data_IF_421686389223
#
_entry.id   IF_421686389223
#
_cell.length_a   1.000
_cell.length_b   1.000
_cell.length_c   1.000
_cell.angle_alpha   90.00
_cell.angle_beta   90.00
_cell.angle_gamma   90.00
#
_symmetry.space_group_name_H-M   'P 1'
#
loop_
_entity.id
_entity.type
_entity.pdbx_description
1 polymer ?
#
# COMPACT_ATOMS: atom_id res chain seq x y z
N UNK A 1 -8.31 9.25 -6.09
CA UNK A 1 -7.32 7.87 -5.07
C UNK A 1 -8.52 7.77 -3.84
N UNK A 2 -8.73 6.40 -3.93
CA UNK A 2 -9.56 6.43 -3.29
C UNK A 2 -9.20 5.93 -1.44
N UNK A 3 -10.28 6.58 -0.52
CA UNK A 3 -9.49 6.92 0.74
C UNK A 3 -8.87 5.36 1.82
N UNK A 4 -9.75 4.65 1.18
CA UNK A 4 -9.52 3.33 1.99
C UNK A 4 -7.91 2.90 2.09
N UNK A 5 -7.34 3.05 0.48
CA UNK A 5 -6.06 2.40 0.16
C UNK A 5 -5.39 3.23 1.41
N UNK A 6 -5.13 4.67 1.01
CA UNK A 6 -3.99 5.55 2.02
C UNK A 6 -4.64 5.13 3.67
N UNK A 7 -5.68 4.69 3.79
CA UNK A 7 -5.58 4.31 5.51
C UNK A 7 -5.08 3.21 5.98
N UNK A 8 -5.03 2.16 4.80
CA UNK A 8 -4.38 0.41 5.00
C UNK A 8 -2.96 1.14 4.96
N UNK A 9 -1.99 1.61 3.77
CA UNK A 9 -0.86 2.40 3.79
C UNK A 9 -0.46 2.76 5.47
N UNK A 10 -1.55 3.98 5.90
CA UNK A 10 -1.02 4.40 7.06
C UNK A 10 -0.98 3.16 8.15
N UNK A 11 -1.70 2.63 8.53
CA UNK A 11 -2.05 2.05 9.30
C UNK A 11 -0.82 0.91 9.19
N UNK A 12 -0.28 0.02 8.22
CA UNK A 12 0.45 -1.16 7.85
C UNK A 12 1.89 -0.76 7.15
N UNK A 13 1.85 0.56 6.47
CA UNK A 13 3.25 1.20 6.00
C UNK A 13 4.15 2.02 6.95
N UNK A 14 3.62 2.12 8.38
CA UNK A 14 4.71 2.67 9.30
C UNK A 14 5.47 1.95 10.36
N UNK A 15 5.45 0.50 9.56
CA UNK A 15 6.21 -0.52 10.33
C UNK A 15 7.57 -0.46 9.67
N UNK A 16 8.06 0.23 10.61
CA UNK A 16 9.58 -0.09 10.56
C UNK A 16 11.27 0.33 9.61
N UNK A 17 11.04 0.84 8.76
CA UNK A 17 11.88 1.59 8.04
C UNK A 17 11.55 3.09 7.40
N UNK A 18 12.56 4.19 7.48
CA UNK A 18 12.02 5.28 6.92
C UNK A 18 11.88 5.59 5.43
N UNK A 19 12.57 4.52 4.86
CA UNK A 19 12.18 4.59 3.04
C UNK A 19 10.88 3.05 2.75
N UNK A 20 10.37 2.80 3.33
CA UNK A 20 9.23 1.69 3.52
C UNK A 20 7.77 2.40 2.10
N UNK A 21 8.32 2.04 0.80
CA UNK A 21 7.18 2.29 -0.18
C UNK A 21 6.17 0.89 0.37
N UNK A 22 5.13 1.27 0.33
CA UNK A 22 3.82 0.42 -0.15
C UNK A 22 2.85 0.57 -1.11
N UNK A 23 2.47 -0.25 -1.66
CA UNK A 23 1.79 0.23 -2.83
C UNK A 23 0.69 -0.76 -2.74
N UNK A 24 -0.89 -0.56 -2.67
CA UNK A 24 -1.63 -1.50 -2.19
C UNK A 24 -2.90 -1.79 -3.34
N UNK A 25 -3.73 -2.66 -3.69
CA UNK A 25 -4.41 -2.51 -4.68
C UNK A 25 -5.58 -3.77 -4.17
N UNK A 26 -6.62 -3.98 -5.00
CA UNK A 26 -7.78 -4.88 -4.07
C UNK A 26 -7.24 -6.23 -4.43
N UNK A 27 -6.70 -7.20 -3.23
CA UNK A 27 -6.79 -8.27 -2.99
C UNK A 27 -4.87 -8.31 -3.17
N UNK A 28 -3.81 -7.48 -2.94
CA UNK A 28 -2.55 -7.32 -3.69
C UNK A 28 -1.90 -5.88 -2.83
N UNK A 29 -0.84 -6.17 -2.35
CA UNK A 29 0.02 -5.35 -1.55
C UNK A 29 1.18 -5.65 -1.91
N UNK A 30 2.18 -4.58 -2.25
CA UNK A 30 3.42 -4.76 -2.36
C UNK A 30 4.49 -3.25 -1.69
N UNK A 31 5.21 -4.17 -0.72
CA UNK A 31 6.25 -3.51 0.19
C UNK A 31 7.71 -3.77 -0.17
N UNK A 32 8.19 -2.01 -0.44
CA UNK A 32 9.73 -2.09 -0.57
C UNK A 32 10.13 -1.71 1.02
N UNK A 33 11.12 -2.38 0.85
CA UNK A 33 12.17 -2.17 2.56
C UNK A 33 13.86 -2.42 2.14
N UNK A 34 14.39 -1.89 2.80
CA UNK A 34 16.40 -2.67 3.00
C UNK A 34 16.10 -3.44 4.76
N UNK A 35 16.44 -4.86 4.68
CA UNK A 35 16.39 -5.60 5.52
C UNK A 35 17.92 -4.97 6.16
N UNK A 36 18.35 -4.32 6.85
CA UNK A 36 19.35 -3.69 7.90
C UNK A 36 19.98 -4.72 8.88
N UNK A 37 20.96 -5.31 9.00
CA UNK A 37 21.35 -6.07 10.14
C UNK A 37 21.63 -5.94 11.33
N UNK A 38 21.37 -6.47 12.23
CA UNK A 38 21.55 -7.06 13.57
C UNK A 38 20.26 -7.68 14.05
N UNK A 39 19.39 -7.54 13.87
CA UNK A 39 17.96 -8.32 14.17
C UNK A 39 18.39 -9.88 13.75
N UNK A 40 17.86 -10.66 14.67
CA UNK A 40 17.86 -12.45 13.91
C UNK A 40 17.17 -11.93 12.25
N UNK A 41 17.89 -11.89 10.83
CA UNK A 41 17.32 -11.71 9.95
C UNK A 41 15.77 -12.27 9.65
N UNK A 42 15.20 -13.17 10.18
CA UNK A 42 14.38 -14.23 10.67
C UNK A 42 12.72 -12.98 10.72
N UNK A 43 12.88 -12.19 11.69
CA UNK A 43 12.38 -10.80 12.42
C UNK A 43 11.97 -10.50 11.81
N UNK A 44 13.05 -9.47 11.36
CA UNK A 44 12.52 -8.43 10.16
C UNK A 44 11.80 -8.61 8.70
N UNK A 45 12.04 -10.21 8.16
CA UNK A 45 11.12 -10.41 7.11
C UNK A 45 10.42 -10.78 7.41
N UNK A 46 9.64 -12.20 8.40
CA UNK A 46 8.79 -12.23 9.28
C UNK A 46 7.62 -11.24 9.37
N UNK A 47 7.99 -10.38 9.78
CA UNK A 47 7.34 -8.98 10.25
C UNK A 47 6.67 -8.47 8.64
N UNK A 48 7.40 -8.13 7.83
CA UNK A 48 7.39 -7.39 6.11
C UNK A 48 6.60 -8.41 5.75
N UNK A 49 7.14 -9.70 5.63
CA UNK A 49 5.93 -10.64 5.10
C UNK A 49 4.28 -10.40 5.59
N UNK A 50 4.37 -10.43 7.34
CA UNK A 50 3.03 -10.49 7.79
C UNK A 50 2.21 -9.18 7.16
N UNK A 51 2.95 -7.92 7.01
CA UNK A 51 2.52 -6.04 6.90
C UNK A 51 2.04 -6.27 5.79
N UNK A 52 2.97 -6.99 4.68
CA UNK A 52 2.61 -7.46 3.28
C UNK A 52 1.31 -8.10 3.00
N UNK A 53 1.14 -9.66 3.88
CA UNK A 53 -0.09 -10.27 3.36
C UNK A 53 -1.21 -9.39 4.62
N UNK A 54 -1.09 -8.74 5.77
CA UNK A 54 -2.38 -7.89 6.22
C UNK A 54 -2.79 -6.34 5.56
N UNK A 55 -1.75 -6.10 4.49
CA UNK A 55 -2.46 -5.20 4.08
C UNK A 55 -3.21 -5.77 2.71
N UNK A 56 -2.96 -7.04 2.19
CA UNK A 56 -3.54 -7.59 0.69
C UNK A 56 -4.83 -7.99 1.22
N UNK A 57 -4.73 -8.99 2.56
CA UNK A 57 -5.76 -9.04 3.52
C UNK A 57 -6.93 -8.11 3.28
N UNK A 58 -6.84 -7.22 4.37
CA UNK A 58 -7.76 -6.00 4.63
C UNK A 58 -7.77 -5.20 3.07
N UNK A 59 -6.97 -5.11 2.24
CA UNK A 59 -7.61 -4.60 0.82
C UNK A 59 -9.10 -4.99 0.57
N UNK A 60 -10.10 -6.40 1.13
CA UNK A 60 -10.68 -6.69 1.03
C UNK A 60 -11.75 -6.50 2.00
N UNK A 61 -11.51 -5.74 3.19
CA UNK A 61 -12.41 -5.43 3.87
C UNK A 61 -12.48 -3.72 4.30
N UNK A 62 -13.87 -3.23 3.90
CA UNK A 62 -13.29 -1.90 4.05
C UNK A 62 -13.56 -1.18 5.18
N UNK A 63 -13.91 -2.11 6.26
CA UNK A 63 -14.43 -1.58 7.63
C UNK A 63 -14.15 -2.28 8.37
N UNK A 64 -13.64 -3.25 8.41
CA UNK A 64 -12.81 -4.42 9.70
C UNK A 64 -11.17 -4.66 9.44
N UNK A 65 -10.97 -4.28 10.95
CA UNK A 65 -9.28 -4.42 10.82
C UNK A 65 -9.24 -6.37 10.67
N UNK A 66 -7.93 -6.51 9.77
CA UNK A 66 -7.86 -8.21 9.55
C UNK A 66 -6.72 -8.31 10.77
N UNK A 67 -7.32 -9.77 11.40
CA UNK A 67 -6.15 -10.22 11.60
C UNK A 67 -5.71 -11.46 11.48
N UNK A 68 -4.33 -11.96 11.71
CA UNK A 68 -3.79 -13.07 11.33
C UNK A 68 -4.63 -14.47 12.35
N UNK A 69 -4.70 -15.57 11.55
CA UNK A 69 -5.15 -16.99 12.37
C UNK A 69 -4.12 -17.97 12.17
N UNK A 70 -3.58 -17.37 11.25
CA UNK A 70 -2.52 -18.75 10.66
C UNK A 70 -1.45 -18.21 9.78
N UNK A 71 -0.35 -18.32 10.02
CA UNK A 71 0.89 -17.61 9.55
C UNK A 71 1.98 -18.78 9.26
N UNK A 72 2.28 -19.07 8.09
CA UNK A 72 3.13 -20.24 7.95
C UNK A 72 4.71 -19.34 7.01
N UNK A 73 5.75 -19.47 7.47
CA UNK A 73 6.96 -18.98 6.75
C UNK A 73 7.72 -19.85 6.56
N UNK A 74 8.59 -19.58 5.21
CA UNK A 74 9.44 -20.59 4.74
C UNK A 74 10.72 -19.49 4.51
N UNK A 75 11.65 -19.60 4.81
CA UNK A 75 13.09 -18.84 4.50
C UNK A 75 13.84 -19.70 3.49
N UNK A 76 14.53 -19.42 2.34
CA UNK A 76 15.06 -19.74 1.40
C UNK A 76 16.38 -19.25 1.78
N UNK A 77 16.29 -18.75 2.06
CA UNK A 77 18.08 -17.70 2.16
C UNK A 77 17.94 -17.24 4.23
N UNK A 78 18.83 -17.88 4.63
CA UNK A 78 18.74 -17.37 6.08
C UNK A 78 20.14 -16.35 5.82
N UNK A 79 19.38 -15.13 6.72
CA UNK A 79 20.04 -14.33 6.48
C UNK A 79 20.56 -12.76 5.61
N UNK A 80 19.72 -13.41 4.59
CA UNK A 80 19.85 -12.10 3.56
C UNK A 80 19.79 -10.60 4.39
N UNK A 81 20.60 -10.07 3.66
CA UNK A 81 20.60 -8.81 4.08
C UNK A 81 20.64 -7.75 2.63
N UNK A 82 20.41 -6.67 2.87
CA UNK A 82 20.05 -5.64 1.88
C UNK A 82 18.16 -5.53 1.09
N UNK A 83 18.67 -4.48 0.22
CA UNK A 83 17.04 -4.38 -0.61
C UNK A 83 16.36 -5.74 -0.78
N UNK A 84 14.97 -5.51 -0.15
CA UNK A 84 14.02 -6.55 -0.33
C UNK A 84 12.48 -6.05 -1.19
N UNK A 85 11.79 -6.93 -1.60
CA UNK A 85 10.65 -6.54 -2.29
C UNK A 85 9.40 -7.29 -1.40
N UNK A 86 8.59 -7.33 -0.84
CA UNK A 86 7.65 -8.06 -0.33
C UNK A 86 5.96 -7.72 -1.34
N UNK A 87 5.81 -8.93 -1.78
CA UNK A 87 4.59 -9.16 -3.00
C UNK A 87 3.45 -10.15 -2.20
N UNK A 88 3.14 -9.52 -1.61
CA UNK A 88 1.14 -10.10 -1.18
C UNK A 88 0.45 -9.98 -1.90
N UNK A 89 -0.36 -11.59 -2.34
CA UNK A 89 -1.79 -11.63 -3.43
C UNK A 89 -2.85 -12.58 -2.70
N UNK A 90 -3.89 -12.22 -2.33
CA UNK A 90 -5.08 -13.09 -1.98
C UNK A 90 -5.42 -14.08 -3.09
N UNK A 91 -4.77 -15.33 -2.85
CA UNK A 91 -5.10 -16.38 -3.48
C UNK A 91 -6.29 -17.22 -3.64
N UNK A 92 -7.26 -17.17 -2.16
CA UNK A 92 -8.64 -17.90 -1.99
C UNK A 92 -9.26 -16.72 -0.91
N UNK A 93 -11.10 -16.73 -0.91
CA UNK A 93 -11.63 -16.10 -0.24
C UNK A 93 -12.54 -17.35 0.19
N UNK A 94 -12.27 -17.33 1.11
CA UNK A 94 -13.14 -18.64 2.08
C UNK A 94 -14.46 -17.63 2.94
N UNK A 95 -15.36 -16.91 2.91
CA UNK A 95 -16.12 -16.21 4.37
C UNK A 95 -16.42 -16.95 5.42
N UNK A 96 -15.79 -16.53 6.56
CA UNK A 96 -14.99 -15.04 6.75
C UNK A 96 -13.45 -14.66 6.59
N UNK A 97 -12.84 -16.35 6.09
CA UNK A 97 -11.67 -16.15 5.46
C UNK A 97 -11.15 -15.47 4.35
N UNK A 98 -9.80 -14.85 4.23
CA UNK A 98 -9.03 -14.71 3.07
C UNK A 98 -7.80 -15.40 3.38
N UNK A 99 -7.30 -16.14 2.05
CA UNK A 99 -5.98 -16.75 2.48
C UNK A 99 -4.81 -16.21 1.04
N UNK A 100 -3.71 -15.51 1.93
CA UNK A 100 -2.73 -14.84 1.55
C UNK A 100 -1.50 -15.88 1.21
N UNK A 101 -0.94 -15.79 -0.15
CA UNK A 101 0.79 -15.88 -0.44
C UNK A 101 1.49 -14.65 -0.44
N UNK A 102 2.59 -14.38 0.05
CA UNK A 102 3.50 -13.43 -0.08
C UNK A 102 4.67 -13.88 -0.20
N UNK A 103 5.47 -13.29 -1.39
CA UNK A 103 6.81 -13.63 -1.45
C UNK A 103 7.81 -12.01 -1.25
N UNK A 104 9.14 -12.92 -0.75
CA UNK A 104 10.13 -12.16 -0.53
C UNK A 104 10.77 -11.86 -1.62
N UNK A 105 11.17 -10.94 -2.17
CA UNK A 105 12.68 -11.44 -3.59
C UNK A 105 13.76 -10.11 -3.38
N UNK A 106 14.57 -10.73 -3.24
CA UNK A 106 15.78 -9.51 -3.24
C UNK A 106 15.68 -8.57 -4.34
N UNK A 107 17.00 -7.70 -4.69
CA UNK A 107 16.80 -6.98 -5.80
C UNK A 107 17.28 -7.64 -6.98
N UNK A 108 17.80 -8.63 -7.28
CA UNK A 108 18.02 -9.64 -8.24
C UNK A 108 16.84 -10.15 -8.68
N UNK A 109 15.52 -10.13 -7.95
CA UNK A 109 14.50 -11.06 -7.88
C UNK A 109 13.92 -12.14 -7.58
N UNK A 110 15.50 -12.58 -6.75
CA UNK A 110 15.61 -13.96 -6.51
C UNK A 110 14.39 -14.02 -4.72
N UNK A 111 13.87 -15.49 -4.90
CA UNK A 111 12.76 -15.45 -3.90
C UNK A 111 13.99 -15.99 -2.51
N UNK A 112 13.92 -15.23 -2.00
CA UNK A 112 14.46 -15.26 -0.46
C UNK A 112 13.61 -15.33 0.68
N UNK A 113 12.29 -15.79 0.89
CA UNK A 113 11.43 -16.32 1.37
C UNK A 113 9.92 -16.32 0.96
N UNK A 114 9.53 -17.39 1.36
CA UNK A 114 7.21 -17.72 0.88
C UNK A 114 6.77 -17.53 2.51
N UNK A 115 6.01 -17.03 2.47
CA UNK A 115 5.01 -17.32 3.07
C UNK A 115 3.37 -17.24 2.63
N UNK A 116 2.62 -18.30 3.73
CA UNK A 116 1.48 -18.12 3.46
C UNK A 116 0.28 -18.28 4.50
N UNK A 117 -0.65 -17.20 4.93
CA UNK A 117 -1.52 -17.38 5.70
C UNK A 117 -2.79 -17.23 6.02
N UNK A 118 -3.63 -17.55 6.52
CA UNK A 118 -5.25 -17.12 6.75
C UNK A 118 -5.39 -16.09 7.51
N UNK A 119 -6.86 -15.41 6.86
CA UNK A 119 -6.88 -13.93 7.69
C UNK A 119 -8.23 -13.92 7.76
N UNK A 120 -8.72 -13.02 9.08
CA UNK A 120 -10.00 -12.96 9.66
C UNK A 120 -10.50 -11.46 9.66
N UNK A 121 -11.43 -10.99 9.47
CA UNK A 121 -12.28 -9.88 9.55
C UNK A 121 -12.29 -9.90 11.28
N UNK A 122 -12.14 -8.40 12.23
CA UNK A 122 -12.02 -8.26 13.40
C UNK A 122 -13.37 -7.90 13.50
N UNK A 123 -13.83 -7.62 15.26
CA UNK A 123 -14.87 -6.70 14.99
C UNK A 123 -14.37 -5.16 14.97
N UNK A 124 -13.48 -5.25 14.93
CA UNK A 124 -12.71 -4.01 15.41
C UNK A 124 -12.76 -3.26 13.74
N UNK A 125 -13.47 -2.16 13.95
CA UNK A 125 -13.74 -0.96 13.06
C UNK A 125 -12.10 -0.42 12.65
N UNK A 126 -12.06 -0.34 11.42
CA UNK A 126 -10.74 0.74 11.12
C UNK A 126 -11.21 1.90 11.61
N UNK A 127 -9.79 2.67 11.95
CA UNK A 127 -9.52 3.41 12.56
C UNK A 127 -10.25 5.37 11.22
N UNK A 128 -10.86 5.86 11.78
CA UNK A 128 -11.26 6.54 10.32
C UNK A 128 -10.37 7.95 10.41
N UNK A 129 -9.42 7.90 9.69
CA UNK A 129 -8.66 9.18 8.66
C UNK A 129 -9.06 10.66 9.59
N UNK A 130 -10.56 10.66 8.99
CA UNK A 130 -11.03 12.24 8.80
C UNK A 130 -11.19 12.36 10.15
N UNK A 131 -10.63 11.86 11.40
CA UNK A 131 -10.53 11.82 13.00
C UNK A 131 -9.35 11.91 13.50
N UNK A 132 -8.23 11.84 12.55
CA UNK A 132 -6.60 11.83 12.55
C UNK A 132 -6.64 13.12 11.92
N UNK A 133 -6.85 14.48 12.73
CA UNK A 133 -6.27 15.62 12.70
C UNK A 133 -4.51 15.77 12.49
N UNK A 134 -4.04 15.49 11.07
CA UNK A 134 -2.95 16.02 10.66
C UNK A 134 -2.77 17.19 11.76
N UNK A 135 -1.08 17.17 12.15
CA UNK A 135 -0.65 17.86 13.25
C UNK A 135 -0.57 19.19 12.32
N UNK A 136 -1.45 19.93 12.18
CA UNK A 136 -1.40 21.68 11.43
C UNK A 136 -0.20 21.98 12.13
N UNK A 137 0.61 22.30 11.63
CA UNK A 137 2.25 23.28 11.76
C UNK A 137 1.61 24.56 11.61
N UNK A 138 0.82 25.03 12.32
CA UNK A 138 0.61 26.95 12.93
C UNK A 138 1.99 26.82 12.66
N UNK A 139 2.99 27.16 12.12
CA UNK A 139 3.70 28.00 12.29
C UNK A 139 3.53 29.04 11.81
N UNK A 140 2.98 30.37 12.39
CA UNK A 140 2.95 31.76 11.84
C UNK A 140 4.23 32.48 11.73
N UNK A 141 4.24 33.13 10.72
CA UNK A 141 5.37 33.70 10.40
C UNK A 141 5.15 35.02 9.58
N UNK A 142 4.02 35.69 10.27
CA UNK A 142 3.54 37.11 9.53
C UNK A 142 5.30 38.00 9.87
N UNK A 143 4.95 38.59 8.93
CA UNK A 143 6.62 39.45 8.00
C UNK A 143 7.39 39.05 7.13
N UNK A 144 7.42 39.41 6.10
CA UNK A 144 8.29 39.79 5.23
C UNK A 144 7.45 40.49 4.14
N UNK A 145 7.31 41.51 3.78
CA UNK A 145 6.53 42.50 2.82
C UNK A 145 7.76 41.99 1.11
N UNK A 146 7.15 42.22 0.31
CA UNK A 146 7.68 42.49 -0.98
C UNK A 146 6.55 42.99 -1.72
N UNK A 147 6.98 44.04 -2.67
CA UNK A 147 6.04 44.49 -3.62
C UNK A 147 5.12 43.48 -4.61
N UNK A 148 4.08 43.76 -4.96
CA UNK A 148 3.62 42.95 -6.29
C UNK A 148 3.29 44.39 -7.28
N UNK A 149 4.39 44.44 -8.46
CA UNK A 149 3.88 44.47 -9.58
C UNK A 149 4.61 43.53 -10.29
N UNK A 150 3.75 42.82 -11.31
CA UNK A 150 4.69 42.23 -12.54
C UNK A 150 3.28 41.44 -13.47
N UNK A 151 2.85 41.95 -14.31
CA UNK A 151 2.03 41.37 -15.26
C UNK A 151 1.49 40.05 -15.07
N UNK A 152 0.04 39.54 -15.14
CA UNK A 152 -0.75 38.59 -15.77
C UNK A 152 -0.29 38.43 -17.11
N UNK A 153 -0.15 37.10 -17.07
CA UNK A 153 -0.15 36.43 -18.65
C UNK A 153 -0.87 35.21 -18.36
N UNK A 154 -1.98 35.73 -19.33
CA UNK A 154 -3.15 35.17 -19.66
C UNK A 154 -2.77 33.41 -20.35
N UNK A 155 -2.66 32.26 -19.45
CA UNK A 155 -2.83 31.16 -19.32
C UNK A 155 -4.16 30.64 -19.67
N UNK A 156 -4.88 30.59 -20.95
CA UNK A 156 -5.91 30.64 -21.29
C UNK A 156 -6.39 29.25 -20.51
N UNK A 157 -7.30 28.87 -19.31
CA UNK A 157 -8.12 27.89 -18.81
C UNK A 157 -8.19 26.78 -20.31
N UNK A 158 -7.29 25.94 -20.29
CA UNK A 158 -7.81 24.54 -20.91
C UNK A 158 -8.69 23.99 -20.21
N UNK A 159 -10.36 23.63 -20.55
CA UNK A 159 -11.09 22.86 -20.11
C UNK A 159 -10.55 21.42 -20.17
N UNK A 160 -11.20 20.75 -19.48
CA UNK A 160 -10.43 19.30 -19.33
C UNK A 160 -11.65 19.11 -20.16
N UNK A 161 -10.84 17.89 -20.88
CA UNK A 161 -12.02 17.65 -22.76
C UNK A 161 -12.36 16.02 -21.77
N UNK A 162 -13.89 16.34 -22.11
CA UNK A 162 -14.81 15.04 -21.51
C UNK A 162 -14.32 13.76 -22.04
N UNK A 163 -13.83 12.57 -21.05
CA UNK A 163 -13.67 11.61 -21.30
C UNK A 163 -14.88 10.91 -21.98
N UNK A 164 -14.61 10.29 -23.07
CA UNK A 164 -15.05 9.52 -23.96
C UNK A 164 -15.26 7.76 -23.89
N UNK A 165 -16.46 7.24 -23.14
CA UNK A 165 -16.15 5.77 -22.55
C UNK A 165 -16.07 5.05 -24.38
N UNK A 166 -14.80 4.64 -24.25
CA UNK A 166 -14.46 3.70 -25.50
C UNK A 166 -14.45 1.91 -25.04
N UNK A 167 -15.58 1.93 -25.70
CA UNK A 167 -15.64 -0.02 -25.36
C UNK A 167 -14.71 -0.77 -26.98
N UNK A 168 -14.07 -1.27 -26.16
CA UNK A 168 -13.14 -2.28 -27.50
C UNK A 168 -13.99 -3.53 -27.63
N UNK A 169 -14.81 -3.85 -28.36
CA UNK A 169 -15.57 -4.78 -28.97
C UNK A 169 -13.98 -5.74 -29.99
N UNK A 170 -14.30 -7.07 -30.19
CA UNK A 170 -13.33 -7.94 -31.16
C UNK A 170 -14.01 -7.60 -32.60
N UNK A 171 -14.47 -6.70 -32.90
CA UNK A 171 -14.91 -6.08 -34.27
C UNK A 171 -14.60 -4.34 -34.77
N UNK A 172 -14.09 -4.00 -33.94
CA UNK A 172 -13.93 -2.73 -33.61
C UNK A 172 -14.33 -1.32 -32.23
N UNK A 173 -13.98 -0.45 -32.86
CA UNK A 173 -14.09 0.66 -31.64
C UNK A 173 -15.80 0.67 -32.20
N UNK A 174 -16.62 1.70 -31.30
CA UNK A 174 -17.93 2.00 -31.63
C UNK A 174 -17.61 3.26 -30.83
N UNK A 175 -17.93 4.36 -31.40
CA UNK A 175 -18.38 5.43 -30.66
C UNK A 175 -19.86 6.01 -30.43
N UNK A 176 -20.38 5.86 -29.35
CA UNK A 176 -21.69 6.30 -29.41
C UNK A 176 -22.14 7.95 -29.34
N UNK A 177 -22.66 8.55 -30.26
CA UNK A 177 -23.30 9.89 -29.98
C UNK A 177 -24.37 10.11 -28.35
#
# INVERSE_FOLDING_TARGET
>A
MNTHFKRLERLYGRSHAASTQAAVSFGRAIIHSDIEGHLPGTTAAEQLLTDAARLAAGSLHKEHVVRVDQFEVEMKEDGYTGPVRAMAQVILTQPPRAVVTVLLLSDDDEVVAEARGSFLPTKEQLPDLSAVAEPSSSTSNDAMGYDSEYAETDAAGLKPASFMPIYASPFGVICLN
#
